data_IF_750804049460
#
_entry.id   IF_750804049460
#
_cell.length_a   1.000
_cell.length_b   1.000
_cell.length_c   1.000
_cell.angle_alpha   90.00
_cell.angle_beta   90.00
_cell.angle_gamma   90.00
#
_symmetry.space_group_name_H-M   'P 1'
#
loop_
_entity.id
_entity.type
_entity.pdbx_description
1 polymer ?
#
# COMPACT_ATOMS: atom_id res chain seq x y z
N UNK A 1 -15.15 28.34 -10.35
CA UNK A 1 -15.06 26.60 -9.79
C UNK A 1 -14.63 26.51 -8.60
N UNK A 2 -14.21 27.50 -7.54
CA UNK A 2 -14.38 27.59 -6.28
C UNK A 2 -15.17 28.54 -5.53
N UNK A 3 -16.40 28.59 -6.11
CA UNK A 3 -17.34 28.90 -5.62
C UNK A 3 -18.70 28.41 -5.54
N UNK A 4 -18.95 27.83 -4.10
CA UNK A 4 -20.27 26.91 -3.63
C UNK A 4 -21.47 27.35 -3.82
N UNK A 5 -21.20 28.75 -4.53
CA UNK A 5 -22.54 29.10 -4.29
C UNK A 5 -23.29 28.71 -6.14
N UNK A 6 -22.04 28.33 -6.85
CA UNK A 6 -22.25 28.17 -8.66
C UNK A 6 -22.96 26.44 -8.22
N UNK A 7 -21.94 26.00 -7.46
CA UNK A 7 -22.51 24.46 -7.30
C UNK A 7 -23.63 24.55 -6.92
N UNK A 8 -23.99 24.74 -5.96
CA UNK A 8 -25.20 25.14 -5.22
C UNK A 8 -26.72 25.15 -5.89
N UNK A 9 -26.62 26.57 -6.67
CA UNK A 9 -27.51 26.89 -7.50
C UNK A 9 -27.87 26.20 -9.01
N UNK A 10 -26.89 25.10 -9.44
CA UNK A 10 -27.50 24.28 -10.38
C UNK A 10 -27.15 22.48 -9.88
N UNK A 11 -27.27 22.31 -8.69
CA UNK A 11 -27.62 20.94 -8.25
C UNK A 11 -26.67 19.82 -8.22
N UNK A 12 -25.46 20.65 -8.00
CA UNK A 12 -23.77 20.42 -8.64
C UNK A 12 -23.46 19.63 -9.77
N UNK A 13 -24.60 19.90 -10.48
CA UNK A 13 -24.77 20.13 -12.33
C UNK A 13 -23.92 20.81 -13.34
N UNK A 14 -23.15 22.08 -12.30
CA UNK A 14 -22.64 23.00 -13.31
C UNK A 14 -21.85 22.84 -14.28
N UNK A 15 -20.92 21.46 -14.18
CA UNK A 15 -19.90 20.81 -15.10
C UNK A 15 -20.80 19.25 -15.27
N UNK A 16 -20.42 19.00 -16.86
CA UNK A 16 -20.62 17.46 -16.97
C UNK A 16 -20.08 16.17 -15.50
N UNK A 17 -20.99 15.76 -14.83
CA UNK A 17 -20.52 14.83 -14.31
C UNK A 17 -19.93 13.44 -14.92
N UNK A 18 -18.58 13.23 -14.15
CA UNK A 18 -17.62 12.34 -14.70
C UNK A 18 -18.34 10.69 -14.74
N UNK A 19 -18.98 10.48 -15.60
CA UNK A 19 -20.35 9.29 -15.55
C UNK A 19 -20.08 7.94 -15.41
N UNK A 20 -18.39 7.42 -16.22
CA UNK A 20 -17.63 6.40 -16.25
C UNK A 20 -17.41 6.65 -14.72
N UNK A 21 -16.32 7.07 -14.20
CA UNK A 21 -15.76 7.39 -12.56
C UNK A 21 -16.98 7.08 -11.88
N UNK A 22 -18.32 7.26 -11.78
CA UNK A 22 -19.15 7.02 -10.72
C UNK A 22 -19.58 5.87 -11.33
N UNK A 23 -19.56 5.33 -12.43
CA UNK A 23 -19.95 3.89 -12.99
C UNK A 23 -19.21 2.87 -12.22
N UNK A 24 -17.94 3.15 -12.48
CA UNK A 24 -16.81 2.46 -12.15
C UNK A 24 -16.71 2.24 -10.51
N UNK A 25 -17.37 3.43 -9.78
CA UNK A 25 -17.03 3.24 -8.22
C UNK A 25 -17.86 2.60 -7.57
N UNK A 26 -19.35 2.92 -8.40
CA UNK A 26 -20.83 1.59 -8.26
C UNK A 26 -19.71 0.64 -8.15
N UNK A 27 -19.63 0.22 -9.41
CA UNK A 27 -18.96 -1.57 -9.26
C UNK A 27 -17.61 -2.20 -8.18
N UNK A 28 -17.15 -0.65 -8.21
CA UNK A 28 -15.90 -1.10 -6.75
C UNK A 28 -17.04 -1.47 -5.22
N UNK A 29 -18.21 -0.88 -5.25
CA UNK A 29 -18.95 -0.88 -4.08
C UNK A 29 -20.03 -2.04 -4.12
N UNK A 30 -20.09 -2.45 -5.13
CA UNK A 30 -20.58 -3.61 -5.29
C UNK A 30 -19.89 -4.71 -4.83
N UNK A 31 -18.92 -5.01 -5.55
CA UNK A 31 -17.82 -5.69 -4.74
C UNK A 31 -17.37 -6.07 -4.03
N UNK A 32 -17.08 -4.79 -2.89
CA UNK A 32 -16.86 -4.61 -1.80
C UNK A 32 -18.09 -4.87 -0.86
N UNK A 33 -18.97 -4.93 -1.29
CA UNK A 33 -20.48 -5.51 -0.33
C UNK A 33 -20.73 -6.74 -0.41
N UNK A 34 -20.20 -7.52 -2.17
CA UNK A 34 -20.09 -8.97 -2.07
C UNK A 34 -18.91 -9.52 -1.55
N UNK A 35 -18.51 -8.89 -1.00
CA UNK A 35 -17.18 -9.74 -0.21
C UNK A 35 -16.88 -9.24 1.00
N UNK A 36 -18.30 -9.00 2.17
CA UNK A 36 -18.71 -8.70 3.06
C UNK A 36 -18.60 -7.59 4.08
N UNK A 37 -18.75 -6.52 3.12
CA UNK A 37 -18.83 -4.56 3.05
C UNK A 37 -17.31 -4.42 3.99
N UNK A 38 -17.71 -3.11 4.48
CA UNK A 38 -16.47 -2.64 4.96
C UNK A 38 -15.90 -2.94 6.28
N UNK A 39 -16.79 -3.46 7.11
CA UNK A 39 -15.87 -4.83 8.52
C UNK A 39 -15.16 -5.71 8.17
N UNK A 40 -15.36 -6.49 7.35
CA UNK A 40 -14.85 -7.53 6.52
C UNK A 40 -13.60 -6.85 5.88
N UNK A 41 -13.44 -6.30 5.22
CA UNK A 41 -12.39 -5.24 4.67
C UNK A 41 -11.64 -5.04 5.91
N UNK A 42 -12.42 -4.06 6.72
CA UNK A 42 -10.97 -3.63 7.80
C UNK A 42 -10.32 -4.84 8.28
N UNK A 43 -11.13 -5.67 8.74
CA UNK A 43 -10.51 -7.27 9.19
C UNK A 43 -9.31 -7.51 8.39
N UNK A 44 -9.55 -7.53 7.27
CA UNK A 44 -8.33 -8.17 6.10
C UNK A 44 -7.42 -7.21 5.77
N UNK A 45 -7.64 -5.75 6.24
CA UNK A 45 -6.63 -4.49 6.20
C UNK A 45 -6.20 -5.19 6.80
N UNK A 46 -6.24 -5.09 8.28
CA UNK A 46 -6.04 -5.02 9.59
C UNK A 46 -5.03 -6.23 9.62
N UNK A 47 -5.47 -7.63 9.10
CA UNK A 47 -4.33 -8.60 9.09
C UNK A 47 -3.49 -8.71 8.35
N UNK A 48 -2.97 -8.12 7.11
CA UNK A 48 -2.16 -7.71 6.27
C UNK A 48 -1.54 -7.05 6.32
N UNK A 49 -1.71 -5.86 7.65
CA UNK A 49 -1.12 -4.41 7.46
C UNK A 49 -0.06 -5.20 9.17
N UNK A 50 -0.90 -5.87 9.89
CA UNK A 50 -0.12 -6.57 10.89
C UNK A 50 0.99 -7.41 10.58
N UNK A 51 0.61 -8.34 9.72
CA UNK A 51 1.90 -9.45 9.44
C UNK A 51 3.08 -8.69 9.01
N UNK A 52 3.19 -7.53 8.32
CA UNK A 52 4.07 -6.35 7.42
C UNK A 52 4.75 -6.15 8.56
N UNK A 53 4.36 -5.13 9.47
CA UNK A 53 4.37 -4.75 10.59
C UNK A 53 5.37 -5.00 11.60
N UNK A 54 4.24 -6.31 11.92
CA UNK A 54 5.22 -7.03 12.92
C UNK A 54 6.49 -7.44 12.65
N UNK A 55 6.80 -7.94 11.35
CA UNK A 55 8.26 -8.30 10.96
C UNK A 55 8.99 -7.09 10.85
N UNK A 56 8.45 -6.05 10.11
CA UNK A 56 9.38 -4.70 10.43
C UNK A 56 9.72 -4.30 11.84
N UNK A 57 8.75 -4.79 12.69
CA UNK A 57 9.21 -3.81 14.58
C UNK A 57 9.93 -5.39 14.80
N UNK A 58 10.01 -6.14 14.53
CA UNK A 58 10.53 -7.39 15.21
C UNK A 58 12.39 -8.05 14.97
N UNK A 59 12.30 -7.09 13.91
CA UNK A 59 13.92 -6.95 13.39
C UNK A 59 14.80 -5.68 13.24
N UNK A 60 15.91 -5.68 13.21
CA UNK A 60 16.65 -4.59 13.16
C UNK A 60 17.05 -4.01 11.41
N UNK A 61 16.58 -4.86 10.69
CA UNK A 61 17.63 -5.06 9.37
C UNK A 61 16.76 -3.85 8.14
N UNK A 62 15.45 -3.94 8.72
CA UNK A 62 14.81 -2.98 7.64
C UNK A 62 14.02 -1.67 8.55
N UNK A 63 14.09 -0.76 8.40
CA UNK A 63 13.17 0.50 9.33
C UNK A 63 11.84 0.97 8.74
N UNK A 64 10.73 1.06 9.29
CA UNK A 64 9.74 2.02 9.41
C UNK A 64 9.61 3.22 9.38
N UNK A 65 9.77 4.02 8.47
CA UNK A 65 10.45 5.65 8.93
C UNK A 65 9.07 6.04 9.25
N UNK A 66 7.74 5.71 9.35
CA UNK A 66 6.48 6.41 9.62
C UNK A 66 6.07 6.22 11.20
N UNK A 67 5.80 6.98 12.02
CA UNK A 67 5.58 6.56 13.57
C UNK A 67 4.62 5.64 13.30
N UNK A 68 4.64 4.68 14.51
CA UNK A 68 3.30 3.63 14.39
C UNK A 68 2.11 4.37 14.37
N UNK A 69 1.62 5.23 15.69
CA UNK A 69 0.29 5.78 15.20
C UNK A 69 0.16 6.90 13.69
N UNK A 70 0.76 6.98 13.29
CA UNK A 70 0.62 7.38 11.50
C UNK A 70 0.72 6.19 10.52
N UNK A 71 0.79 5.26 11.10
CA UNK A 71 1.15 3.94 9.91
C UNK A 71 -0.21 3.70 8.86
N UNK A 72 -0.09 4.03 7.73
CA UNK A 72 -1.06 2.89 6.61
C UNK A 72 -1.28 2.23 6.47
N UNK A 73 -2.27 1.51 6.78
CA UNK A 73 -2.91 -0.11 6.38
C UNK A 73 -2.83 -0.59 5.04
N UNK A 74 -2.90 0.85 4.15
CA UNK A 74 -2.59 0.46 2.62
C UNK A 74 -0.93 0.65 1.80
N UNK A 75 -0.46 1.60 2.15
CA UNK A 75 0.64 1.87 2.33
C UNK A 75 2.03 1.33 3.44
N UNK A 76 2.72 0.43 2.98
CA UNK A 76 3.59 0.45 4.07
C UNK A 76 4.92 0.76 3.39
N UNK A 77 5.77 1.65 4.05
CA UNK A 77 7.13 2.03 3.31
C UNK A 77 7.94 1.87 4.48
N UNK A 78 9.28 1.37 3.91
CA UNK A 78 10.37 0.55 4.39
C UNK A 78 11.71 0.96 3.66
N UNK A 79 12.60 1.01 4.44
CA UNK A 79 13.96 1.10 4.30
C UNK A 79 15.30 0.06 4.64
N UNK A 80 16.07 -0.08 4.41
CA UNK A 80 17.38 -0.46 4.47
C UNK A 80 18.26 0.12 5.55
N UNK A 81 18.02 1.25 5.35
CA UNK A 81 19.29 2.03 5.87
C UNK A 81 20.28 2.45 5.07
N UNK A 82 20.72 2.02 3.63
CA UNK A 82 21.54 1.72 2.83
C UNK A 82 20.72 2.02 1.30
N UNK A 83 20.92 3.02 0.77
CA UNK A 83 20.52 2.91 -0.67
C UNK A 83 20.64 2.21 -2.13
N UNK A 84 22.11 1.87 -1.75
CA UNK A 84 22.13 0.59 -2.58
C UNK A 84 21.51 -0.85 -2.08
N UNK A 85 21.61 -0.77 -0.78
CA UNK A 85 20.73 -1.84 -0.78
C UNK A 85 19.21 -2.15 -0.91
N UNK A 86 18.99 -0.79 -1.09
CA UNK A 86 17.47 -0.59 -0.90
C UNK A 86 17.32 -0.26 -2.82
N UNK A 87 18.27 -0.27 -3.79
CA UNK A 87 17.94 -0.34 -5.26
C UNK A 87 18.34 -1.74 -5.47
N UNK A 88 18.84 -2.55 -4.73
CA UNK A 88 19.11 -4.39 -5.40
C UNK A 88 18.01 -4.97 -4.32
N UNK A 89 17.30 -4.23 -3.42
CA UNK A 89 16.28 -4.62 -3.15
C UNK A 89 14.60 -4.43 -3.75
N UNK A 90 14.54 -3.86 -4.27
CA UNK A 90 14.03 -3.39 -5.35
C UNK A 90 13.94 -4.36 -6.90
N UNK A 91 15.31 -4.54 -7.15
CA UNK A 91 15.37 -5.09 -8.46
C UNK A 91 14.95 -6.30 -8.56
N UNK A 92 16.09 -7.21 -7.02
CA UNK A 92 15.48 -8.44 -7.07
C UNK A 92 13.81 -8.83 -6.42
N UNK A 93 13.18 -8.17 -5.07
CA UNK A 93 12.08 -8.45 -5.64
C UNK A 93 10.97 -8.24 -6.74
N UNK A 94 11.30 -7.40 -7.41
CA UNK A 94 11.12 -6.59 -9.18
C UNK A 94 11.51 -8.49 -9.78
N UNK A 95 12.33 -8.96 -9.76
CA UNK A 95 12.81 -10.29 -10.51
C UNK A 95 12.14 -11.11 -10.03
N UNK A 96 11.55 -11.08 -8.80
CA UNK A 96 10.98 -12.33 -7.45
C UNK A 96 9.50 -12.30 -8.27
N UNK A 97 9.36 -11.63 -8.98
CA UNK A 97 7.64 -11.00 -9.41
C UNK A 97 6.52 -10.12 -8.42
N UNK A 98 7.20 -9.33 -7.52
CA UNK A 98 7.36 -8.45 -6.61
C UNK A 98 6.71 -7.23 -7.16
N UNK A 99 6.00 -6.50 -8.02
CA UNK A 99 5.99 -5.74 -8.86
C UNK A 99 5.74 -4.34 -7.93
N UNK A 100 6.00 -3.21 -8.25
CA UNK A 100 5.85 -1.87 -7.97
C UNK A 100 6.44 -1.46 -6.67
N UNK A 101 7.67 -2.41 -6.04
CA UNK A 101 7.77 -2.17 -4.43
C UNK A 101 8.62 -1.07 -4.34
N UNK A 102 9.22 -0.58 -5.21
CA UNK A 102 10.47 0.87 -5.38
C UNK A 102 9.03 1.92 -4.82
N UNK A 103 10.09 2.59 -3.92
CA UNK A 103 9.62 4.00 -3.43
C UNK A 103 8.86 5.27 -4.06
N UNK A 104 8.47 6.10 -3.74
CA UNK A 104 8.35 7.25 -4.46
C UNK A 104 9.58 8.32 -4.27
N UNK A 105 9.63 7.89 -5.73
CA UNK A 105 11.08 9.28 -6.07
C UNK A 105 11.50 10.03 -5.23
N UNK A 106 10.85 11.09 -4.74
CA UNK A 106 11.27 11.93 -3.63
C UNK A 106 11.12 11.38 -2.27
N UNK A 107 11.27 10.16 -1.82
CA UNK A 107 11.77 9.96 -0.88
C UNK A 107 12.53 8.15 -0.67
N UNK A 108 12.70 7.82 -1.86
CA UNK A 108 13.36 6.47 -2.14
C UNK A 108 12.98 5.43 -1.41
N UNK A 109 13.57 4.29 -0.96
CA UNK A 109 13.49 3.38 -0.46
C UNK A 109 12.05 2.32 -1.05
N UNK A 110 11.90 1.63 -0.18
CA UNK A 110 10.21 0.42 -0.88
C UNK A 110 9.06 1.11 -0.48
N UNK A 111 8.22 0.42 -0.88
CA UNK A 111 6.65 0.84 -0.32
C UNK A 111 6.04 -0.81 -0.88
N UNK A 112 5.54 -1.00 0.10
CA UNK A 112 4.55 -1.82 -0.30
C UNK A 112 3.03 -1.49 -0.24
N UNK A 113 2.30 -1.67 -1.79
CA UNK A 113 0.67 -1.06 -1.77
C UNK A 113 0.00 -2.08 -1.63
N UNK A 114 -1.18 -2.21 -0.53
CA UNK A 114 -1.25 -3.75 0.12
C UNK A 114 -2.91 -3.73 -0.04
N UNK A 115 -3.43 -2.49 -1.08
CA UNK A 115 -4.49 -2.06 -0.89
C UNK A 115 -5.94 -3.18 -0.81
N UNK A 116 -7.41 -3.18 -1.13
CA UNK A 116 -8.45 -3.84 -0.47
C UNK A 116 -8.09 -5.33 -1.44
N UNK A 117 -7.82 -5.26 -2.45
CA UNK A 117 -7.70 -6.39 -3.45
C UNK A 117 -6.53 -7.42 -3.58
N UNK A 118 -5.62 -6.82 -2.26
CA UNK A 118 -3.68 -7.08 -2.21
C UNK A 118 -4.64 -9.01 -1.47
N UNK A 119 -4.09 -9.98 -1.93
CA UNK A 119 -4.79 -11.10 -1.03
C UNK A 119 -3.52 -11.17 0.44
N UNK A 120 -3.78 -11.83 1.01
CA UNK A 120 -2.97 -12.11 2.58
C UNK A 120 -1.50 -12.67 1.86
N UNK A 121 -1.84 -13.77 1.23
CA UNK A 121 -0.47 -14.69 0.70
C UNK A 121 0.27 -14.03 0.24
N UNK A 122 -0.39 -12.81 -1.09
CA UNK A 122 1.09 -11.52 -1.49
C UNK A 122 1.55 -10.98 -0.32
N UNK A 123 1.44 -10.40 0.57
CA UNK A 123 1.68 -9.68 1.77
C UNK A 123 2.62 -10.88 2.45
N UNK A 124 2.42 -11.69 2.54
CA UNK A 124 3.21 -13.19 3.18
C UNK A 124 4.08 -13.71 2.08
N UNK A 125 4.27 -13.08 0.86
CA UNK A 125 5.18 -13.60 -0.36
C UNK A 125 6.18 -12.52 0.49
N UNK A 126 6.08 -11.49 0.00
CA UNK A 126 7.09 -10.05 0.59
C UNK A 126 7.52 -10.35 1.67
N UNK A 127 6.87 -10.49 3.02
CA UNK A 127 7.64 -10.76 3.93
C UNK A 127 8.84 -12.04 4.03
N UNK A 128 8.26 -12.89 3.22
CA UNK A 128 9.52 -14.22 3.09
C UNK A 128 10.46 -13.88 2.27
N UNK A 129 10.30 -13.20 1.24
CA UNK A 129 11.22 -12.18 0.71
C UNK A 129 12.21 -11.20 1.33
N UNK A 130 11.77 -10.52 2.07
CA UNK A 130 12.18 -9.95 2.98
C UNK A 130 13.35 -10.44 4.16
N UNK A 131 13.04 -11.99 4.76
CA UNK A 131 14.07 -12.70 5.05
C UNK A 131 14.95 -12.99 5.03
N UNK A 132 14.61 -13.59 3.33
CA UNK A 132 15.43 -14.28 2.71
C UNK A 132 16.58 -13.09 2.54
N UNK A 133 16.26 -11.71 1.76
CA UNK A 133 16.76 -10.66 1.40
C UNK A 133 18.17 -10.75 2.25
N UNK A 134 17.73 -10.23 3.58
CA UNK A 134 18.17 -9.95 4.73
C UNK A 134 19.27 -11.12 5.21
N UNK A 135 19.30 -12.28 5.30
CA UNK A 135 20.08 -13.43 5.37
C UNK A 135 20.85 -13.63 4.15
N UNK A 136 20.79 -13.14 3.19
CA UNK A 136 21.88 -13.38 1.61
C UNK A 136 22.51 -11.99 2.00
N UNK A 137 22.14 -10.80 2.62
CA UNK A 137 22.59 -9.66 2.33
C UNK A 137 23.23 -8.78 4.12
N UNK A 138 24.00 -9.29 4.51
CA UNK A 138 24.18 -8.87 5.86
C UNK A 138 24.82 -7.47 5.95
N UNK A 139 24.22 -6.88 6.68
CA UNK A 139 24.91 -5.38 6.92
C UNK A 139 26.15 -5.48 7.79
N UNK A 140 27.78 -4.83 7.63
CA UNK A 140 28.31 -4.95 7.93
C UNK A 140 28.58 -4.24 8.96
#
# INVERSE_FOLDING_TARGET
MLDWNVMASNDSMYNTPPCFNIYMAGLVFDYLLAEGGLSEMKRRNERKAALLYDYLDSQSYYIAPVRPECRSMMNVTFVTGDPELDKKFAAEATAAGLKNIKGHRSVGGMRASIYNAMPYEGVATLVEFMKKFAAENPKN
#
